data_IF_335857793738
#
_entry.id   IF_335857793738
#
_cell.length_a   1.000
_cell.length_b   1.000
_cell.length_c   1.000
_cell.angle_alpha   90.00
_cell.angle_beta   90.00
_cell.angle_gamma   90.00
#
_symmetry.space_group_name_H-M   'P 1'
#
loop_
_entity.id
_entity.type
_entity.pdbx_description
1 polymer ?
#
# COMPACT_ATOMS: atom_id res chain seq x y z
N UNK A 1 5.40 12.44 5.13
CA UNK A 1 4.44 11.86 5.28
C UNK A 1 4.71 10.40 6.10
N UNK A 2 4.39 10.05 7.49
CA UNK A 2 4.82 8.58 7.79
C UNK A 2 3.78 7.82 8.30
N UNK A 3 3.95 6.54 8.32
CA UNK A 3 2.59 6.09 9.04
C UNK A 3 4.04 4.91 10.25
N UNK A 4 2.15 4.65 11.17
CA UNK A 4 2.44 3.59 11.99
C UNK A 4 2.15 2.24 11.64
N UNK A 5 3.06 1.31 12.49
CA UNK A 5 2.72 0.09 12.16
C UNK A 5 3.26 -0.41 13.52
N UNK A 6 1.39 -1.11 13.87
CA UNK A 6 1.43 -1.85 15.07
C UNK A 6 2.65 -3.04 15.97
N UNK A 7 3.47 -3.64 15.09
CA UNK A 7 4.15 -4.53 15.66
C UNK A 7 5.93 -3.52 15.70
N UNK A 8 5.67 -2.70 15.39
CA UNK A 8 7.02 -1.26 15.20
C UNK A 8 6.90 -0.66 16.21
N UNK A 9 7.39 -0.96 17.56
CA UNK A 9 7.44 -0.16 18.80
C UNK A 9 8.80 -0.34 19.59
N UNK A 10 8.81 1.27 19.82
CA UNK A 10 10.13 1.48 20.80
C UNK A 10 9.74 1.13 22.13
N UNK A 11 10.70 0.87 23.38
CA UNK A 11 10.20 1.31 24.27
C UNK A 11 11.41 2.77 24.80
N UNK A 12 10.66 3.69 25.43
CA UNK A 12 11.12 4.71 26.31
C UNK A 12 12.53 4.76 27.39
N UNK A 13 12.31 5.02 27.72
CA UNK A 13 13.42 4.96 29.32
C UNK A 13 12.12 5.01 30.31
N UNK A 14 11.01 5.89 30.02
CA UNK A 14 9.97 5.89 31.15
C UNK A 14 8.90 4.60 30.95
N UNK A 15 9.19 3.84 30.29
CA UNK A 15 8.70 2.19 30.36
C UNK A 15 7.56 2.43 29.59
N UNK A 16 7.60 3.56 28.61
CA UNK A 16 6.06 3.77 28.03
C UNK A 16 6.73 3.05 26.33
N UNK A 17 5.62 2.37 25.44
CA UNK A 17 6.15 1.70 24.18
C UNK A 17 5.52 3.19 23.04
N UNK A 18 6.41 3.47 22.32
CA UNK A 18 6.23 4.69 21.31
C UNK A 18 6.52 3.80 20.23
N UNK A 19 5.15 4.23 18.96
CA UNK A 19 5.21 3.60 17.40
C UNK A 19 6.90 4.93 16.56
N UNK A 20 7.41 3.79 16.14
CA UNK A 20 8.44 4.15 15.10
C UNK A 20 7.81 4.29 13.75
N UNK A 21 7.97 5.44 13.52
CA UNK A 21 7.20 6.17 12.44
C UNK A 21 8.21 6.04 11.05
N UNK A 22 7.53 5.11 10.10
CA UNK A 22 8.06 4.74 8.70
C UNK A 22 7.82 5.42 7.82
N UNK A 23 8.43 5.42 6.41
CA UNK A 23 8.06 6.35 5.33
C UNK A 23 7.13 5.34 4.67
N UNK A 24 6.24 5.62 3.96
CA UNK A 24 5.14 4.19 2.97
C UNK A 24 5.92 3.65 1.95
N UNK A 25 7.12 4.22 1.45
CA UNK A 25 7.88 4.07 0.52
C UNK A 25 8.47 2.89 0.27
N UNK A 26 9.11 2.74 2.10
CA UNK A 26 9.65 1.28 2.60
C UNK A 26 8.78 0.11 2.53
N UNK A 27 7.80 0.19 2.78
CA UNK A 27 6.80 -0.91 3.24
C UNK A 27 6.22 -1.71 1.96
N UNK A 28 5.87 -2.77 2.20
CA UNK A 28 5.09 -3.69 1.40
C UNK A 28 3.58 -3.63 2.31
N UNK A 29 2.34 -3.98 1.33
CA UNK A 29 0.91 -4.09 1.38
C UNK A 29 1.03 -5.46 1.37
N UNK A 30 0.56 -6.05 2.29
CA UNK A 30 0.01 -7.55 2.30
C UNK A 30 -1.24 -8.18 2.45
N UNK A 31 -2.14 -7.42 2.52
CA UNK A 31 -3.72 -7.49 2.88
C UNK A 31 -4.28 -6.14 2.52
N UNK A 32 -5.12 -6.23 2.15
CA UNK A 32 -6.11 -4.93 1.60
C UNK A 32 -7.36 -5.29 2.15
N UNK A 33 -7.77 -4.00 3.21
CA UNK A 33 -9.26 -3.87 3.45
C UNK A 33 -9.78 -3.55 2.68
N UNK A 34 -11.27 -4.11 1.69
CA UNK A 34 -11.78 -4.36 0.78
C UNK A 34 -13.30 -3.18 1.17
N UNK A 35 -12.88 -1.76 0.58
CA UNK A 35 -14.53 -1.26 0.83
C UNK A 35 -14.64 -0.97 -0.45
N UNK A 36 -15.76 -0.31 -0.61
CA UNK A 36 -16.81 -0.05 -1.66
C UNK A 36 -15.57 0.90 -2.42
N UNK A 37 -15.11 1.85 -2.26
CA UNK A 37 -14.50 2.69 -3.07
C UNK A 37 -13.00 2.36 -3.90
N UNK A 38 -12.45 0.94 -2.84
CA UNK A 38 -10.81 0.54 -2.84
C UNK A 38 -11.51 -0.34 -4.39
N UNK A 39 -12.79 -1.10 -4.50
CA UNK A 39 -12.95 -1.98 -5.69
C UNK A 39 -12.75 -1.13 -6.90
N UNK A 40 -14.06 -0.08 -6.35
CA UNK A 40 -14.07 1.02 -8.21
C UNK A 40 -12.31 1.08 -8.31
N UNK A 41 -11.94 1.76 -7.77
CA UNK A 41 -10.48 2.38 -7.70
C UNK A 41 -9.55 1.04 -8.41
N UNK A 42 -9.91 0.18 -8.41
CA UNK A 42 -8.68 -1.07 -8.43
C UNK A 42 -9.19 -1.61 -9.80
N UNK A 43 -10.62 -1.61 -9.91
CA UNK A 43 -11.10 -1.82 -11.25
C UNK A 43 -10.64 -0.85 -12.37
N UNK A 44 -10.91 0.63 -11.94
CA UNK A 44 -10.35 1.89 -13.00
C UNK A 44 -8.81 1.54 -13.36
N UNK A 45 -8.08 1.11 -12.24
CA UNK A 45 -6.45 1.01 -12.61
C UNK A 45 -6.00 -0.11 -13.30
N UNK A 46 -6.98 -1.47 -13.40
CA UNK A 46 -7.20 -2.53 -14.24
C UNK A 46 -7.09 -2.15 -15.62
N UNK A 47 -7.98 -1.40 -15.60
CA UNK A 47 -8.47 -0.98 -17.15
C UNK A 47 -7.79 0.05 -17.93
N UNK A 48 -7.25 0.86 -16.88
CA UNK A 48 -6.39 1.89 -17.83
C UNK A 48 -4.74 1.06 -17.71
N UNK A 49 -4.70 -0.04 -17.26
CA UNK A 49 -3.01 -0.66 -17.56
C UNK A 49 -3.22 -1.71 -18.39
N UNK A 50 -4.45 -2.14 -19.06
CA UNK A 50 -4.93 -3.16 -20.20
C UNK A 50 -4.81 -2.33 -21.47
N UNK A 51 -5.24 -1.08 -21.34
CA UNK A 51 -5.30 0.00 -22.36
C UNK A 51 -3.94 0.38 -22.91
N UNK A 52 -3.14 0.78 -22.05
CA UNK A 52 -1.61 1.05 -21.93
C UNK A 52 -0.69 -0.57 -22.36
N UNK A 53 -0.81 -1.59 -22.23
CA UNK A 53 -0.22 -2.83 -22.43
C UNK A 53 -0.55 -3.04 -23.71
N UNK A 54 -2.19 -2.87 -24.26
CA UNK A 54 -2.39 -2.83 -25.64
C UNK A 54 -1.68 -1.90 -26.26
N UNK A 55 -1.46 -0.93 -26.56
CA UNK A 55 -0.77 0.34 -27.06
C UNK A 55 0.81 -0.10 -27.25
N UNK A 56 1.53 -0.68 -25.89
CA UNK A 56 2.64 -1.13 -26.06
C UNK A 56 3.05 -2.27 -27.17
N UNK A 57 2.11 -2.93 -27.35
CA UNK A 57 2.09 -4.21 -28.03
C UNK A 57 2.67 -5.22 -26.66
N UNK A 58 2.83 -4.97 -25.57
CA UNK A 58 3.25 -6.04 -24.50
C UNK A 58 1.78 -6.46 -23.59
N UNK A 59 1.08 -7.33 -25.35
CA UNK A 59 -0.12 -7.82 -24.89
C UNK A 59 0.07 -9.01 -24.07
N UNK A 60 -0.94 -9.26 -23.02
CA UNK A 60 -0.08 -10.75 -21.84
C UNK A 60 -0.06 -11.96 -22.99
N UNK A 61 0.80 -13.03 -22.79
CA UNK A 61 1.01 -14.16 -23.30
C UNK A 61 0.67 -15.11 -21.64
#
# INVERSE_FOLDING_TARGET
MRINVESVTKQKLSNETVFIPIHPSNVVITKIKMDKYRKNLIEKKRLGREKALQKLGRGAQ
#
